data_IF_397914640402
#
_entry.id   IF_397914640402
#
_cell.length_a   1.000
_cell.length_b   1.000
_cell.length_c   1.000
_cell.angle_alpha   90.00
_cell.angle_beta   90.00
_cell.angle_gamma   90.00
#
_symmetry.space_group_name_H-M   'P 1'
#
loop_
_entity.id
_entity.type
_entity.pdbx_description
1 polymer ?
#
# COMPACT_ATOMS: atom_id res chain seq x y z
N UNK A 1 -15.75 0.75 39.14
CA UNK A 1 -14.90 -0.42 38.93
C UNK A 1 -14.44 -1.01 37.24
N UNK A 2 -14.17 -0.30 36.55
CA UNK A 2 -13.63 -0.95 35.59
C UNK A 2 -12.89 0.64 34.75
N UNK A 3 -11.36 0.14 34.43
CA UNK A 3 -10.51 0.51 34.28
C UNK A 3 -10.11 1.74 33.44
N UNK A 4 -9.19 2.84 33.62
CA UNK A 4 -8.09 3.47 32.61
C UNK A 4 -7.71 2.20 31.83
N UNK A 5 -8.45 2.40 30.58
CA UNK A 5 -7.82 1.66 29.35
C UNK A 5 -8.30 1.54 27.68
N UNK A 6 -9.00 2.74 27.88
CA UNK A 6 -9.15 3.03 26.11
C UNK A 6 -8.32 3.76 25.40
N UNK A 7 -7.12 2.79 25.40
CA UNK A 7 -5.77 2.49 24.37
C UNK A 7 -6.22 3.54 23.56
N UNK A 8 -5.36 4.66 23.25
CA UNK A 8 -5.82 4.97 22.13
C UNK A 8 -5.17 3.90 20.97
N UNK A 9 -6.37 3.24 20.51
CA UNK A 9 -6.07 2.20 19.43
C UNK A 9 -5.76 3.47 18.20
N UNK A 10 -4.52 2.96 17.76
CA UNK A 10 -4.10 3.54 16.88
C UNK A 10 -4.29 3.06 15.76
N UNK A 11 -5.38 3.64 14.58
CA UNK A 11 -6.19 2.58 14.16
C UNK A 11 -4.77 2.45 12.45
N UNK A 12 -4.59 1.45 12.20
CA UNK A 12 -3.33 0.68 11.62
C UNK A 12 -4.24 0.52 10.58
N UNK A 13 -4.23 1.89 9.39
CA UNK A 13 -4.85 1.67 8.35
C UNK A 13 -4.31 0.56 8.03
N UNK A 14 -4.75 0.01 6.54
CA UNK A 14 -4.35 -0.85 5.99
C UNK A 14 -4.69 -0.71 4.40
N UNK A 15 -4.27 -0.44 3.51
CA UNK A 15 -4.12 0.06 1.82
C UNK A 15 -3.98 -1.35 1.56
N UNK A 16 -4.92 -1.95 0.44
CA UNK A 16 -5.02 -2.22 -0.81
C UNK A 16 -4.68 -1.08 -2.13
N UNK A 17 -3.78 -1.82 -3.19
CA UNK A 17 -3.51 -0.57 -3.96
C UNK A 17 -3.33 -1.42 -5.48
N UNK A 18 -3.58 -1.02 -6.25
CA UNK A 18 -3.33 -1.35 -7.48
C UNK A 18 -2.45 -0.25 -8.31
N UNK A 19 -0.82 -0.40 -8.42
CA UNK A 19 -0.15 0.44 -9.26
C UNK A 19 -0.24 -0.53 -11.02
N UNK A 20 -0.12 0.94 -11.93
CA UNK A 20 -0.19 0.51 -13.29
C UNK A 20 0.67 0.94 -13.87
N UNK A 21 1.79 0.32 -14.50
CA UNK A 21 2.72 0.98 -15.09
C UNK A 21 2.63 2.04 -16.21
N UNK A 22 2.95 3.04 -16.30
CA UNK A 22 2.68 4.11 -17.98
C UNK A 22 3.02 3.34 -19.04
N UNK A 23 4.33 2.69 -18.95
CA UNK A 23 4.85 2.38 -20.34
C UNK A 23 4.63 0.83 -20.85
N UNK A 24 4.03 0.19 -19.45
CA UNK A 24 3.41 -1.19 -20.06
C UNK A 24 1.99 -1.51 -19.79
N UNK A 25 1.47 -2.40 -20.42
CA UNK A 25 0.08 -2.51 -19.75
C UNK A 25 0.08 -3.80 -18.38
N UNK A 26 1.09 -3.26 -17.86
CA UNK A 26 1.02 -3.99 -16.49
C UNK A 26 0.93 -3.69 -14.93
N UNK A 27 -0.14 -4.17 -14.68
CA UNK A 27 -0.50 -3.67 -13.25
C UNK A 27 -0.18 -5.04 -11.86
N UNK A 28 -0.34 -3.93 -10.73
CA UNK A 28 0.29 -4.66 -9.77
C UNK A 28 -0.22 -4.40 -8.67
N UNK A 29 -0.70 -5.25 -8.38
CA UNK A 29 -1.93 -5.76 -6.67
C UNK A 29 -0.79 -5.66 -5.88
N UNK A 30 -1.19 -5.32 -4.40
CA UNK A 30 -0.36 -5.39 -3.20
C UNK A 30 -1.24 -4.64 -2.26
N UNK A 31 -0.63 -4.83 -1.22
CA UNK A 31 -1.01 -4.65 0.40
C UNK A 31 -0.11 -3.71 0.97
N UNK A 32 -0.18 -2.33 1.58
CA UNK A 32 0.75 -1.91 2.34
C UNK A 32 0.28 -1.29 3.54
N UNK A 33 0.62 -0.78 5.03
CA UNK A 33 0.22 0.56 5.67
C UNK A 33 0.56 1.92 4.95
N UNK A 34 1.70 2.16 4.03
CA UNK A 34 2.05 3.27 3.53
C UNK A 34 2.15 2.88 2.17
N UNK A 35 1.54 3.06 1.41
CA UNK A 35 1.23 3.78 0.21
C UNK A 35 2.15 4.24 -1.06
N UNK A 36 2.73 6.12 0.21
CA UNK A 36 3.01 6.39 -0.29
C UNK A 36 4.91 6.17 -0.10
N UNK A 37 5.19 5.57 0.73
CA UNK A 37 6.59 4.84 0.73
C UNK A 37 6.35 4.00 -0.65
N UNK A 38 5.84 3.21 -0.44
CA UNK A 38 5.51 2.06 -1.71
C UNK A 38 5.73 2.39 -2.68
N UNK A 39 4.98 3.33 -2.88
CA UNK A 39 4.83 4.03 -4.11
C UNK A 39 6.62 4.27 -4.67
N UNK A 40 7.04 4.91 -3.71
CA UNK A 40 8.52 5.59 -3.78
C UNK A 40 9.94 4.36 -3.91
N UNK A 41 9.16 3.42 -3.09
CA UNK A 41 10.05 2.06 -3.64
C UNK A 41 10.26 1.37 -5.08
N UNK A 42 8.36 1.34 -5.26
CA UNK A 42 8.80 0.86 -6.43
C UNK A 42 9.24 1.66 -7.99
N UNK A 43 9.28 2.98 -7.77
CA UNK A 43 9.61 4.21 -8.03
C UNK A 43 10.93 4.71 -8.35
N UNK A 44 11.87 3.90 -6.91
CA UNK A 44 13.43 4.03 -7.16
C UNK A 44 14.60 2.73 -7.40
N UNK A 45 13.68 1.71 -8.30
CA UNK A 45 14.46 0.49 -8.75
C UNK A 45 14.91 0.05 -7.87
N UNK A 46 14.84 0.32 -6.38
CA UNK A 46 15.49 -0.72 -5.49
C UNK A 46 14.88 -2.69 -5.67
N UNK A 47 14.41 -2.95 -6.55
CA UNK A 47 14.49 -4.11 -7.05
C UNK A 47 14.48 -4.26 -8.69
N UNK A 48 15.32 -4.96 -8.92
CA UNK A 48 16.16 -5.43 -10.42
C UNK A 48 14.73 -5.92 -11.24
N UNK A 49 13.55 -6.29 -10.72
CA UNK A 49 12.95 -6.82 -11.17
C UNK A 49 11.57 -5.27 -11.86
N UNK A 50 11.20 -4.88 -10.91
CA UNK A 50 9.84 -3.97 -11.04
C UNK A 50 10.53 -2.67 -11.68
N UNK A 51 11.81 -2.31 -11.76
CA UNK A 51 12.90 -1.39 -12.09
C UNK A 51 12.77 -1.33 -13.75
N UNK A 52 12.56 -1.67 -14.37
CA UNK A 52 12.03 -1.94 -16.02
C UNK A 52 10.81 -1.08 -16.45
N UNK A 53 9.95 -1.34 -15.33
CA UNK A 53 8.27 -1.07 -15.77
C UNK A 53 7.90 0.59 -15.24
N UNK A 54 8.83 0.94 -14.56
CA UNK A 54 8.87 2.47 -14.58
C UNK A 54 8.62 3.37 -15.21
N UNK A 55 7.35 4.59 -15.46
CA UNK A 55 7.13 5.09 -13.75
C UNK A 55 5.92 4.19 -13.63
N UNK A 56 5.46 4.18 -12.34
CA UNK A 56 4.83 3.34 -11.66
C UNK A 56 3.32 4.34 -11.50
N UNK A 57 2.38 4.41 -11.33
CA UNK A 57 1.24 5.14 -11.01
C UNK A 57 0.30 4.50 -10.32
N UNK A 58 0.05 5.07 -9.18
CA UNK A 58 -1.48 4.42 -8.14
C UNK A 58 -2.94 4.71 -9.39
N UNK A 59 -2.99 3.59 -9.65
CA UNK A 59 -4.44 3.59 -10.13
C UNK A 59 -5.76 3.57 -9.14
N UNK A 60 -5.28 2.82 -8.18
CA UNK A 60 -6.33 2.71 -7.29
C UNK A 60 -6.04 2.25 -5.51
N UNK A 61 -6.90 2.67 -4.79
CA UNK A 61 -6.41 2.62 -3.39
C UNK A 61 -7.77 2.39 -2.95
N UNK A 62 -7.73 1.95 -1.76
CA UNK A 62 -8.63 0.85 -0.62
C UNK A 62 -8.63 0.84 0.35
N UNK A 63 -9.13 1.82 1.82
CA UNK A 63 -8.56 1.37 2.86
C UNK A 63 -9.16 0.98 3.57
N UNK A 64 -8.79 0.02 4.69
CA UNK A 64 -9.43 -1.21 5.81
C UNK A 64 -8.83 -0.82 6.66
N UNK A 65 -9.68 -0.63 7.82
CA UNK A 65 -9.11 -0.42 9.52
C UNK A 65 -9.13 -1.81 10.56
N UNK A 66 -9.15 -2.86 9.38
CA UNK A 66 -8.56 -4.19 9.78
C UNK A 66 -7.52 -5.06 9.16
N UNK A 67 -6.94 -5.76 9.44
CA UNK A 67 -6.34 -6.38 8.20
C UNK A 67 -6.98 -7.96 8.16
N UNK A 68 -7.95 -8.14 8.76
CA UNK A 68 -8.69 -9.29 8.37
C UNK A 68 -9.65 -8.89 6.89
N UNK A 69 -10.29 -8.18 7.17
CA UNK A 69 -10.81 -7.02 6.31
C UNK A 69 -10.03 -6.85 4.76
N UNK A 70 -8.94 -7.00 4.59
CA UNK A 70 -7.83 -6.93 3.48
C UNK A 70 -7.42 -8.20 2.76
N UNK A 71 -7.56 -9.21 3.94
CA UNK A 71 -6.93 -10.67 3.56
C UNK A 71 -7.55 -11.09 2.83
#
# INVERSE_FOLDING_TARGET
MYSNLDIRRTMVNYYIYILKSKIISKTYVGYTSDIQKRLKEHNSASNKYTSKFKPWELFYTETFDDKQQAC
#
